data_IF_967670897565
#
_entry.id   IF_967670897565
#
_cell.length_a   1.000
_cell.length_b   1.000
_cell.length_c   1.000
_cell.angle_alpha   90.00
_cell.angle_beta   90.00
_cell.angle_gamma   90.00
#
_symmetry.space_group_name_H-M   'P 1'
#
loop_
_entity.id
_entity.type
_entity.pdbx_description
1 polymer ?
#
# COMPACT_ATOMS: atom_id res chain seq x y z
N UNK A 1 -16.27 8.96 5.03
CA UNK A 1 -15.30 9.80 4.55
C UNK A 1 -14.63 8.90 3.19
N UNK A 2 -15.64 7.26 2.62
CA UNK A 2 -15.23 6.85 1.32
C UNK A 2 -15.98 8.08 0.12
N UNK A 3 -16.78 8.21 -0.08
CA UNK A 3 -17.65 9.45 -0.42
C UNK A 3 -16.46 10.72 -0.55
N UNK A 4 -16.56 11.40 0.27
CA UNK A 4 -15.44 12.40 0.39
C UNK A 4 -14.16 12.15 -0.54
N UNK A 5 -13.43 11.06 -0.30
CA UNK A 5 -12.16 10.72 -1.16
C UNK A 5 -12.71 10.94 -2.64
N UNK A 6 -13.73 10.18 -2.93
CA UNK A 6 -14.61 10.39 -4.38
C UNK A 6 -14.36 11.59 -5.03
N UNK A 7 -14.95 12.20 -4.44
CA UNK A 7 -15.36 13.49 -4.53
C UNK A 7 -14.17 14.47 -5.08
N UNK A 8 -13.62 14.52 -3.97
CA UNK A 8 -12.10 15.02 -4.26
C UNK A 8 -10.84 14.49 -4.78
N UNK A 9 -11.57 13.11 -6.00
CA UNK A 9 -10.45 12.99 -7.31
C UNK A 9 -9.74 11.77 -6.73
N UNK A 10 -9.83 11.54 -5.21
CA UNK A 10 -9.14 10.03 -4.96
C UNK A 10 -9.45 8.75 -4.90
N UNK A 11 -9.10 7.66 -5.05
CA UNK A 11 -9.58 6.12 -5.20
C UNK A 11 -9.34 5.75 -3.93
N UNK A 12 -10.77 4.64 -3.23
CA UNK A 12 -10.81 4.23 -2.32
C UNK A 12 -9.63 2.87 -2.05
N UNK A 13 -9.19 2.62 -1.31
CA UNK A 13 -8.69 1.33 -0.63
C UNK A 13 -9.47 0.29 -0.67
N UNK A 14 -9.55 -0.67 -0.56
CA UNK A 14 -10.55 -1.78 -0.68
C UNK A 14 -11.58 -1.73 0.47
N UNK A 15 -12.90 -1.84 -0.09
CA UNK A 15 -13.81 -1.73 0.77
C UNK A 15 -14.16 -2.59 1.87
N UNK A 16 -13.52 -4.13 2.01
CA UNK A 16 -13.49 -4.67 3.16
C UNK A 16 -12.61 -5.54 2.97
N UNK A 17 -12.42 -6.33 3.83
CA UNK A 17 -11.66 -7.73 4.48
C UNK A 17 -11.56 -8.73 2.75
N UNK A 18 -13.05 -8.49 2.72
CA UNK A 18 -13.14 -9.92 1.52
C UNK A 18 -12.80 -9.56 0.62
N UNK A 19 -12.43 -8.32 0.03
CA UNK A 19 -12.61 -7.71 -1.58
C UNK A 19 -11.01 -8.20 -2.30
N UNK A 20 -10.15 -8.35 -1.27
CA UNK A 20 -7.99 -8.63 -1.39
C UNK A 20 -7.51 -9.15 -0.26
N UNK A 21 -6.89 -10.13 -0.87
CA UNK A 21 -5.74 -10.82 0.39
C UNK A 21 -5.13 -9.28 0.95
N UNK A 22 -4.77 -9.11 2.02
CA UNK A 22 -3.52 -8.06 2.19
C UNK A 22 -2.40 -9.02 2.90
N UNK A 23 -1.28 -9.39 2.78
CA UNK A 23 -0.08 -10.10 3.41
C UNK A 23 0.69 -8.99 4.27
N UNK A 24 0.78 -8.56 5.11
CA UNK A 24 1.32 -7.47 6.05
C UNK A 24 2.51 -8.28 7.03
N UNK A 25 3.29 -7.36 7.25
CA UNK A 25 3.93 -7.76 8.08
C UNK A 25 4.04 -8.35 9.21
N UNK A 26 3.13 -8.45 10.15
CA UNK A 26 2.59 -8.91 11.25
C UNK A 26 2.50 -10.45 10.71
N UNK A 27 1.80 -10.79 9.87
CA UNK A 27 1.93 -12.12 9.21
C UNK A 27 3.01 -12.79 8.57
N UNK A 28 3.76 -11.86 8.51
CA UNK A 28 5.17 -12.53 8.32
C UNK A 28 6.42 -12.86 9.92
N UNK A 29 6.10 -11.93 10.80
CA UNK A 29 6.56 -12.32 12.41
C UNK A 29 6.81 -13.34 12.53
N UNK A 30 5.03 -14.63 12.27
CA UNK A 30 4.80 -15.34 12.70
C UNK A 30 5.24 -17.16 11.78
N UNK A 31 5.28 -16.33 10.23
CA UNK A 31 5.77 -17.31 9.37
C UNK A 31 6.51 -16.86 8.08
N UNK A 32 7.16 -17.83 7.45
CA UNK A 32 8.33 -17.41 6.64
C UNK A 32 7.04 -16.91 5.36
N UNK A 33 7.84 -15.71 4.71
CA UNK A 33 6.92 -14.33 3.51
C UNK A 33 6.94 -15.80 1.92
N UNK A 34 7.21 -16.56 2.27
CA UNK A 34 7.38 -17.25 1.00
C UNK A 34 5.98 -18.00 0.99
N UNK A 35 6.35 -19.27 1.83
CA UNK A 35 5.45 -20.29 2.12
C UNK A 35 3.94 -18.99 2.00
N UNK A 36 3.48 -17.74 3.09
CA UNK A 36 2.57 -17.21 3.02
C UNK A 36 1.87 -16.77 1.36
N UNK A 37 2.94 -15.76 1.00
CA UNK A 37 2.26 -15.59 -0.71
C UNK A 37 2.01 -16.65 -1.15
N UNK A 38 2.75 -18.03 -1.49
CA UNK A 38 2.29 -19.28 -2.14
C UNK A 38 0.75 -19.69 -1.18
N UNK A 39 0.43 -19.82 -0.22
CA UNK A 39 -0.60 -20.02 0.03
C UNK A 39 -1.93 -19.26 -0.16
N UNK A 40 -1.77 -17.81 -0.40
CA UNK A 40 -2.90 -16.66 -0.99
C UNK A 40 -2.83 -17.09 -2.18
N UNK A 41 -1.74 -17.30 -2.65
CA UNK A 41 -1.94 -17.66 -4.44
C UNK A 41 -2.98 -18.65 -4.08
N UNK A 42 -2.56 -19.73 -4.01
CA UNK A 42 -3.23 -20.66 -4.17
C UNK A 42 -5.14 -20.73 -3.70
N UNK A 43 -5.10 -20.23 -2.85
CA UNK A 43 -6.36 -20.27 -2.03
C UNK A 43 -7.15 -18.65 -2.64
N UNK A 44 -6.65 -17.40 -3.53
CA UNK A 44 -7.31 -16.06 -3.82
C UNK A 44 -8.67 -16.47 -4.54
N UNK A 45 -8.76 -17.24 -5.04
CA UNK A 45 -10.47 -17.33 -5.87
C UNK A 45 -11.18 -16.23 -6.48
N UNK A 46 -10.16 -15.95 -7.62
CA UNK A 46 -10.04 -14.95 -7.92
C UNK A 46 -10.24 -13.19 -7.47
N UNK A 47 -9.46 -12.97 -6.29
CA UNK A 47 -9.84 -11.90 -5.68
C UNK A 47 -7.76 -11.33 -5.70
N UNK A 48 -7.73 -9.90 -5.55
CA UNK A 48 -6.38 -9.90 -5.96
C UNK A 48 -5.85 -9.95 -4.47
N UNK A 49 -4.48 -9.98 -4.69
CA UNK A 49 -3.48 -10.25 -3.52
C UNK A 49 -2.71 -8.86 -3.45
N UNK A 50 -2.20 -8.36 -2.03
CA UNK A 50 -1.33 -7.54 -1.73
C UNK A 50 -0.38 -7.54 -1.04
N UNK A 51 1.03 -7.98 -1.36
CA UNK A 51 1.66 -7.94 -0.43
C UNK A 51 2.92 -6.78 0.19
N UNK A 52 2.72 -6.62 1.37
CA UNK A 52 2.88 -5.18 1.91
C UNK A 52 4.60 -6.19 1.99
N UNK A 53 5.73 -5.54 2.07
CA UNK A 53 7.64 -5.22 2.57
C UNK A 53 7.74 -4.04 3.12
N UNK A 54 8.35 -4.06 4.05
CA UNK A 54 9.43 -2.83 4.70
C UNK A 54 10.85 -2.69 4.12
N UNK A 55 11.08 -3.38 3.48
CA UNK A 55 12.96 -3.44 2.69
C UNK A 55 12.66 -4.50 1.25
N UNK A 56 13.66 -3.82 1.12
CA UNK A 56 14.02 -5.18 -0.31
C UNK A 56 14.38 -6.18 -0.29
N UNK A 57 14.77 -6.99 1.00
CA UNK A 57 15.08 -8.00 1.17
C UNK A 57 13.99 -8.47 0.98
N UNK A 58 12.82 -8.71 1.35
CA UNK A 58 11.93 -9.17 1.78
C UNK A 58 11.18 -8.98 0.19
N UNK A 59 11.16 -7.88 -0.96
CA UNK A 59 10.29 -7.83 -2.09
C UNK A 59 11.56 -9.13 -3.02
N UNK A 60 12.83 -8.89 -2.31
CA UNK A 60 13.56 -9.75 -3.40
C UNK A 60 12.86 -11.24 -3.48
N UNK A 61 12.70 -11.64 -1.97
CA UNK A 61 12.01 -12.68 -1.60
C UNK A 61 10.71 -13.32 -2.58
N UNK A 62 10.15 -12.19 -2.87
CA UNK A 62 8.72 -12.77 -3.38
C UNK A 62 8.83 -12.23 -5.26
N UNK A 63 10.15 -11.57 -5.40
CA UNK A 63 10.04 -11.50 -6.93
C UNK A 63 9.58 -12.68 -7.60
N UNK A 64 8.76 -12.58 -8.87
CA UNK A 64 8.59 -14.31 -9.89
C UNK A 64 7.31 -14.84 -8.80
N UNK A 65 6.52 -14.42 -7.99
CA UNK A 65 5.54 -14.97 -7.43
C UNK A 65 4.03 -14.46 -8.35
N UNK A 66 2.71 -15.16 -8.34
CA UNK A 66 1.99 -14.83 -9.27
C UNK A 66 1.20 -14.18 -8.23
N UNK A 67 1.39 -12.89 -7.73
CA UNK A 67 0.06 -12.08 -7.59
C UNK A 67 -0.12 -10.24 -7.57
N UNK A 68 -0.70 -9.15 -7.41
CA UNK A 68 -1.05 -8.19 -8.15
C UNK A 68 -0.29 -7.43 -7.57
N UNK A 69 -0.46 -7.02 -6.47
CA UNK A 69 0.04 -5.50 -5.87
C UNK A 69 1.39 -5.67 -4.87
N UNK A 70 2.58 -5.09 -5.39
CA UNK A 70 3.74 -4.54 -4.11
C UNK A 70 3.07 -3.46 -3.20
N UNK A 71 3.13 -3.08 -1.82
CA UNK A 71 3.02 -1.81 -1.24
C UNK A 71 3.77 -2.22 -0.32
N UNK A 72 5.01 -0.98 -1.09
CA UNK A 72 5.87 -0.52 0.07
C UNK A 72 5.38 0.06 1.42
N UNK A 73 5.90 -0.33 2.67
CA UNK A 73 5.54 0.22 3.98
C UNK A 73 6.79 1.25 4.30
N UNK A 74 6.22 2.29 4.88
CA UNK A 74 7.60 3.29 5.26
C UNK A 74 8.96 3.09 4.41
N UNK A 75 9.20 2.65 3.71
CA UNK A 75 10.51 3.08 2.87
C UNK A 75 10.85 4.61 2.44
N UNK A 76 12.28 4.87 2.96
CA UNK A 76 12.56 5.99 2.77
C UNK A 76 12.65 6.21 1.10
N UNK A 77 13.08 7.21 0.50
CA UNK A 77 12.70 7.45 -1.17
C UNK A 77 13.64 6.52 -2.15
N UNK A 78 15.31 6.58 -1.43
CA UNK A 78 16.04 5.86 -2.10
C UNK A 78 15.63 4.34 -2.25
N UNK A 79 15.15 3.38 -1.52
CA UNK A 79 14.66 2.43 -1.07
C UNK A 79 13.64 2.35 -1.97
N UNK A 80 12.35 3.03 -1.92
CA UNK A 80 11.35 3.00 -2.64
C UNK A 80 11.28 3.03 -4.28
N UNK A 81 12.11 4.32 -4.29
CA UNK A 81 12.58 4.42 -6.08
C UNK A 81 13.46 3.10 -6.35
N UNK A 82 14.46 2.22 -5.77
CA UNK A 82 14.57 0.83 -6.20
C UNK A 82 13.72 -0.30 -6.18
N UNK A 83 13.05 -0.36 -4.89
CA UNK A 83 11.71 -1.26 -5.17
C UNK A 83 10.57 -1.17 -5.87
N UNK A 84 10.85 -0.03 -6.43
CA UNK A 84 9.80 0.10 -7.93
C UNK A 84 10.48 -0.04 -9.20
N UNK A 85 11.62 0.12 -9.12
CA UNK A 85 12.59 -0.34 -10.78
C UNK A 85 12.12 -1.58 -10.65
N UNK A 86 12.61 -2.56 -9.48
CA UNK A 86 12.56 -3.88 -9.34
C UNK A 86 11.18 -4.12 -9.48
N UNK A 87 10.12 -4.16 -9.29
CA UNK A 87 8.78 -4.84 -8.87
C UNK A 87 7.86 -4.23 -9.84
N UNK A 88 8.07 -3.28 -10.81
CA UNK A 88 6.96 -2.60 -11.81
C UNK A 88 7.21 -3.81 -13.15
N UNK A 89 8.12 -3.90 -13.74
CA UNK A 89 7.97 -5.20 -14.18
C UNK A 89 7.15 -6.40 -14.07
N UNK A 90 6.45 -6.61 -12.91
CA UNK A 90 5.81 -8.08 -12.11
C UNK A 90 4.14 -7.26 -12.37
N UNK A 91 4.43 -6.10 -10.83
CA UNK A 91 3.32 -6.34 -9.94
C UNK A 91 2.78 -4.48 -10.45
N UNK A 92 1.64 -4.40 -9.61
CA UNK A 92 1.72 -2.73 -9.93
C UNK A 92 1.86 -2.46 -8.35
N UNK A 93 2.60 -1.30 -8.14
CA UNK A 93 3.42 -0.61 -7.02
C UNK A 93 2.65 -0.05 -6.28
N UNK A 94 2.39 0.21 -4.68
CA UNK A 94 1.96 1.13 -4.03
C UNK A 94 2.93 1.12 -3.01
N UNK A 95 3.28 2.55 -2.64
CA UNK A 95 3.89 3.40 -1.81
C UNK A 95 2.61 3.81 -0.30
N UNK A 96 3.30 3.23 1.08
CA UNK A 96 2.17 3.61 1.87
C UNK A 96 3.13 4.14 3.01
N UNK A 97 2.58 4.10 4.57
CA UNK A 97 3.22 4.65 5.37
C UNK A 97 3.53 6.08 5.75
N UNK A 98 3.13 7.21 6.71
CA UNK A 98 3.34 8.64 7.12
C UNK A 98 3.36 9.25 5.95
N UNK A 99 2.54 9.49 4.85
CA UNK A 99 2.34 10.17 3.69
C UNK A 99 2.21 11.21 4.29
N UNK A 100 2.17 12.39 3.60
CA UNK A 100 1.69 13.63 3.80
C UNK A 100 1.89 15.02 2.93
N UNK A 101 1.44 16.14 2.67
CA UNK A 101 2.00 17.04 1.59
C UNK A 101 3.30 17.05 1.60
N UNK A 102 4.13 16.98 2.55
CA UNK A 102 5.33 17.36 2.83
C UNK A 102 6.26 16.31 1.71
N UNK A 103 5.89 14.93 1.97
CA UNK A 103 6.50 14.36 1.18
C UNK A 103 5.94 14.01 0.06
N UNK A 104 4.65 13.34 -0.04
CA UNK A 104 3.71 13.08 -1.33
C UNK A 104 4.30 13.44 -2.44
N UNK A 105 5.02 14.11 -3.13
CA UNK A 105 5.41 14.59 -4.37
C UNK A 105 6.99 13.98 -4.14
N UNK A 106 7.64 13.81 -3.39
CA UNK A 106 9.18 13.06 -3.46
C UNK A 106 8.91 11.61 -3.74
N UNK A 107 7.52 11.29 -2.70
CA UNK A 107 7.20 9.57 -2.78
C UNK A 107 6.68 9.49 -4.71
N UNK A 108 5.77 10.48 -5.51
CA UNK A 108 5.64 10.21 -6.28
C UNK A 108 6.47 10.02 -7.45
N UNK A 109 7.55 11.36 -7.99
CA UNK A 109 8.38 11.16 -8.32
C UNK A 109 9.51 9.67 -8.26
N UNK A 110 9.18 8.92 -7.31
CA UNK A 110 9.72 7.57 -7.53
C UNK A 110 9.64 6.30 -8.59
N UNK A 111 8.26 7.00 -9.21
CA UNK A 111 7.31 6.44 -10.44
C UNK A 111 6.41 5.22 -9.75
N UNK A 112 6.51 5.37 -8.46
CA UNK A 112 5.16 4.38 -7.87
C UNK A 112 3.73 4.60 -8.36
N UNK A 113 3.26 3.40 -8.77
CA UNK A 113 1.76 3.58 -9.56
C UNK A 113 0.82 3.94 -8.50
N UNK A 114 0.54 3.65 -7.34
CA UNK A 114 -0.22 4.30 -5.96
C UNK A 114 0.40 4.74 -4.62
N UNK A 115 -0.38 5.75 -4.22
CA UNK A 115 0.16 6.21 -2.62
C UNK A 115 -1.03 6.40 -2.01
N UNK A 116 -0.92 5.76 -1.12
CA UNK A 116 -1.87 5.42 0.14
C UNK A 116 -1.69 6.53 1.27
N UNK A 117 -2.78 7.38 1.34
CA UNK A 117 -2.87 8.36 2.36
C UNK A 117 -3.27 8.46 3.07
N UNK A 118 -3.23 7.37 4.46
CA UNK A 118 -4.34 7.35 5.74
C UNK A 118 -4.63 9.16 6.06
N UNK A 119 -3.61 9.76 6.12
CA UNK A 119 -4.23 11.51 6.91
C UNK A 119 -5.15 12.26 6.17
N UNK A 120 -5.57 12.10 5.08
CA UNK A 120 -6.99 12.34 4.81
C UNK A 120 -7.76 11.31 5.22
N UNK A 121 -7.92 10.60 5.71
CA UNK A 121 -9.40 9.62 6.64
C UNK A 121 -9.18 9.30 7.65
N UNK A 122 -7.95 9.50 8.43
CA UNK A 122 -7.81 8.91 9.67
C UNK A 122 -7.77 10.34 10.82
N UNK A 123 -6.59 11.18 10.18
CA UNK A 123 -5.82 12.22 10.55
C UNK A 123 -6.09 13.72 10.29
N UNK A 124 -7.12 13.52 9.77
CA UNK A 124 -7.74 15.15 9.16
C UNK A 124 -8.01 15.87 10.45
N UNK A 125 -7.15 17.50 10.06
CA UNK A 125 -7.02 18.45 11.08
C UNK A 125 -9.23 18.99 10.81
N UNK A 126 -8.86 18.51 12.38
CA UNK A 126 -10.55 18.93 12.83
C UNK A 126 -10.68 20.98 12.56
N UNK A 127 -11.57 21.11 11.29
CA UNK A 127 -12.05 22.49 11.61
C UNK A 127 -12.61 23.35 12.47
N UNK A 128 -12.14 24.00 13.19
CA UNK A 128 -12.84 24.79 14.45
C UNK A 128 -14.11 25.30 13.58
N UNK A 129 -15.44 25.33 14.42
CA UNK A 129 -16.43 26.03 13.80
C UNK A 129 -17.21 26.52 14.92
N UNK A 130 -17.64 27.74 15.17
CA UNK A 130 -18.27 28.41 16.15
C UNK A 130 -19.39 28.68 15.60
N UNK A 131 -20.75 28.62 16.66
CA UNK A 131 -22.00 29.39 16.00
C UNK A 131 -22.04 30.12 17.18
N UNK A 132 -22.08 31.41 17.05
CA UNK A 132 -22.99 32.55 17.70
C UNK A 132 -24.24 32.74 17.85
N UNK A 133 -25.23 32.89 19.05
CA UNK A 133 -26.56 33.48 18.61
C UNK A 133 -26.40 34.39 19.60
#
# INVERSE_FOLDING_TARGET
>A
YKRQVKLGGGTNHRFNLSDEYLIKDNHIASSNLKPLVQKAIKNKKGRKITVEVDNLKQLKLILGFKFNTVLFDNMNIKSLKEGVKLAKKFYETEASGNITLKNVRSVSRTGVDRISVGSITHSAPAIDFKLEI
#
